data_IF_694698863058
#
_entry.id   IF_694698863058
#
_cell.length_a   1.000
_cell.length_b   1.000
_cell.length_c   1.000
_cell.angle_alpha   90.00
_cell.angle_beta   90.00
_cell.angle_gamma   90.00
#
_symmetry.space_group_name_H-M   'P 1'
#
loop_
_entity.id
_entity.type
_entity.pdbx_description
1 polymer ?
#
# COMPACT_ATOMS: atom_id res chain seq x y z
N UNK A 1 38.39 6.46 -8.70
CA UNK A 1 38.42 6.99 -7.08
C UNK A 1 36.91 6.97 -7.46
N UNK A 2 36.21 6.44 -6.68
CA UNK A 2 34.97 6.39 -5.94
C UNK A 2 33.92 7.42 -5.67
N UNK A 3 32.97 8.22 -5.97
CA UNK A 3 32.08 8.93 -5.27
C UNK A 3 30.79 8.50 -5.44
N UNK A 4 30.34 8.75 -4.27
CA UNK A 4 29.52 8.12 -3.74
C UNK A 4 28.01 8.11 -3.94
N UNK A 5 27.13 7.18 -3.85
CA UNK A 5 25.89 6.32 -3.54
C UNK A 5 24.79 7.63 -2.93
N UNK A 6 24.44 8.40 -3.74
CA UNK A 6 23.36 9.12 -3.20
C UNK A 6 22.03 8.44 -2.56
N UNK A 7 21.71 8.09 -1.45
CA UNK A 7 20.81 7.74 -0.64
C UNK A 7 20.02 8.66 -0.61
N UNK A 8 18.85 8.75 -1.55
CA UNK A 8 17.63 9.72 -1.49
C UNK A 8 17.11 9.26 -0.25
N UNK A 9 16.87 9.87 0.62
CA UNK A 9 16.48 9.85 1.63
C UNK A 9 14.67 10.42 1.51
N UNK A 10 14.05 8.96 2.11
CA UNK A 10 12.16 9.36 1.97
C UNK A 10 12.27 10.98 1.95
N UNK A 11 11.64 11.62 1.12
CA UNK A 11 10.59 12.59 1.53
C UNK A 11 9.72 11.97 1.57
N UNK A 12 9.23 12.11 3.11
CA UNK A 12 8.19 11.84 4.41
C UNK A 12 6.96 12.64 3.54
N UNK A 13 6.22 12.50 2.49
CA UNK A 13 4.59 13.16 2.17
C UNK A 13 3.80 12.15 3.42
N UNK A 14 3.54 12.89 4.10
CA UNK A 14 2.55 11.79 5.13
C UNK A 14 1.30 11.20 4.18
N UNK A 15 1.19 9.95 3.62
CA UNK A 15 0.17 9.48 2.80
C UNK A 15 -1.74 10.42 3.47
N UNK A 16 -1.85 11.08 2.89
CA UNK A 16 -3.28 11.78 3.32
C UNK A 16 -3.72 9.77 3.99
N UNK A 17 -4.30 9.77 5.15
CA UNK A 17 -4.83 8.74 5.58
C UNK A 17 -5.65 8.12 4.69
N UNK A 18 -5.71 6.92 4.26
CA UNK A 18 -6.29 6.06 3.31
C UNK A 18 -8.27 5.91 4.32
N UNK A 19 -8.94 6.30 3.65
CA UNK A 19 -10.72 6.71 4.86
C UNK A 19 -10.89 5.07 4.97
N UNK A 20 -11.23 4.76 6.68
CA UNK A 20 -11.08 3.46 6.75
C UNK A 20 -12.41 2.90 6.16
N UNK A 21 -13.30 3.62 5.73
CA UNK A 21 -14.51 3.56 4.90
C UNK A 21 -14.17 2.60 3.97
N UNK A 22 -12.61 3.29 3.08
CA UNK A 22 -12.56 2.76 1.68
C UNK A 22 -11.82 1.64 2.07
N UNK A 23 -10.55 1.58 3.55
CA UNK A 23 -10.42 0.09 3.79
C UNK A 23 -11.59 -1.06 3.77
N UNK A 24 -12.57 -0.61 4.43
CA UNK A 24 -13.85 -1.94 4.69
C UNK A 24 -14.26 -2.12 3.59
N UNK A 25 -14.33 -0.68 2.53
CA UNK A 25 -14.92 -1.22 1.27
C UNK A 25 -14.21 -2.29 0.79
N UNK A 26 -12.81 -1.73 0.11
CA UNK A 26 -11.77 -2.81 -0.69
C UNK A 26 -11.33 -4.01 0.33
N UNK A 27 -11.89 -4.74 1.50
CA UNK A 27 -11.97 -5.45 2.19
C UNK A 27 -12.87 -6.34 1.43
N UNK A 28 -14.16 -6.04 1.63
CA UNK A 28 -15.54 -6.35 1.59
C UNK A 28 -15.05 -6.99 -0.07
N UNK A 29 -15.31 -5.77 -0.76
CA UNK A 29 -15.29 -6.35 -2.34
C UNK A 29 -14.01 -7.51 -2.73
N UNK A 30 -12.68 -7.19 -2.20
CA UNK A 30 -11.96 -8.45 -2.16
C UNK A 30 -12.03 -9.49 -1.44
N UNK A 31 -12.75 -9.90 -0.98
CA UNK A 31 -13.49 -10.63 0.38
C UNK A 31 -11.60 -10.96 1.02
N UNK A 32 -10.95 -10.14 1.30
CA UNK A 32 -9.88 -9.79 2.42
C UNK A 32 -10.06 -9.08 3.27
N UNK A 33 -8.98 -9.77 4.41
CA UNK A 33 -9.61 -8.92 5.69
C UNK A 33 -8.63 -7.25 5.41
N UNK A 34 -9.93 -6.42 6.52
CA UNK A 34 -8.93 -5.07 6.53
C UNK A 34 -7.98 -4.98 7.12
N UNK A 35 -7.15 -5.86 7.73
CA UNK A 35 -5.77 -5.89 8.12
C UNK A 35 -4.72 -5.81 7.15
N UNK A 36 -5.36 -6.68 6.03
CA UNK A 36 -4.47 -7.01 4.29
C UNK A 36 -4.78 -5.33 4.18
N UNK A 37 -5.63 -5.03 3.71
CA UNK A 37 -5.57 -3.48 3.52
C UNK A 37 -4.52 -2.70 3.66
N UNK A 38 -4.62 -2.56 5.18
CA UNK A 38 -3.94 -1.92 6.41
C UNK A 38 -2.00 -1.85 5.61
N UNK A 39 -2.28 -3.56 5.64
CA UNK A 39 -0.42 -3.57 5.72
C UNK A 39 0.25 -3.60 4.23
N UNK A 40 -0.93 -4.27 3.48
CA UNK A 40 -0.38 -3.26 1.72
C UNK A 40 -0.31 -1.94 1.58
N UNK A 41 -1.46 -1.02 2.17
CA UNK A 41 -0.89 0.51 2.05
C UNK A 41 0.21 0.96 3.33
N UNK A 42 0.76 0.65 4.34
CA UNK A 42 1.96 0.51 5.10
C UNK A 42 2.84 0.10 4.41
N UNK A 43 3.08 -0.95 3.90
CA UNK A 43 3.87 -1.41 2.93
C UNK A 43 4.43 -1.30 1.67
N UNK A 44 3.15 -0.75 0.61
CA UNK A 44 3.88 -0.67 -0.71
C UNK A 44 3.37 1.21 -0.59
N UNK A 45 3.08 1.54 0.87
CA UNK A 45 2.68 3.25 0.74
C UNK A 45 1.29 4.04 -0.24
N UNK A 46 1.04 2.97 -1.16
CA UNK A 46 -0.01 2.97 -2.04
C UNK A 46 -1.39 3.93 -1.20
N UNK A 47 -1.61 5.18 -1.51
CA UNK A 47 -2.70 5.72 -1.30
C UNK A 47 -3.97 5.88 -2.31
N UNK A 48 -3.96 5.42 -3.55
CA UNK A 48 -4.81 4.90 -5.00
C UNK A 48 -5.31 4.12 -4.14
N UNK A 49 -6.81 3.88 -4.70
CA UNK A 49 -7.53 2.83 -4.85
C UNK A 49 -6.75 1.65 -6.12
N UNK A 50 -6.75 1.81 -7.30
CA UNK A 50 -6.46 1.26 -7.73
C UNK A 50 -5.15 0.78 -7.70
N UNK A 51 -4.16 1.05 -6.98
CA UNK A 51 -3.07 0.55 -6.65
C UNK A 51 -2.85 -0.22 -5.63
N UNK A 52 -3.81 0.10 -4.76
CA UNK A 52 -4.14 -1.22 -3.46
C UNK A 52 -4.89 -2.33 -4.15
N UNK A 53 -5.91 -2.14 -4.98
CA UNK A 53 -6.23 -3.45 -5.57
C UNK A 53 -5.25 -4.01 -6.29
N UNK A 54 -4.58 -3.98 -7.29
CA UNK A 54 -3.14 -4.26 -7.71
C UNK A 54 -2.68 -5.41 -6.75
N UNK A 55 -2.39 -4.49 -5.92
CA UNK A 55 -1.88 -5.25 -4.33
C UNK A 55 -2.56 -6.18 -4.05
N UNK A 56 -3.62 -5.89 -3.68
CA UNK A 56 -4.25 -7.35 -3.18
C UNK A 56 -4.33 -8.09 -4.21
N UNK A 57 -4.86 -8.28 -5.48
CA UNK A 57 -4.66 -9.38 -6.09
C UNK A 57 -3.44 -9.89 -6.41
N UNK A 58 -2.48 -9.18 -6.65
CA UNK A 58 -1.27 -9.98 -6.23
C UNK A 58 -0.45 -11.07 -5.11
N UNK A 59 -0.83 -10.38 -4.21
CA UNK A 59 -1.12 -11.02 -2.47
C UNK A 59 -2.11 -12.19 -2.46
N UNK A 60 -3.17 -12.00 -3.06
CA UNK A 60 -3.84 -13.28 -3.32
C UNK A 60 -3.46 -14.29 -4.33
N UNK A 61 -2.89 -14.18 -5.49
CA UNK A 61 -1.85 -15.26 -6.08
C UNK A 61 -1.15 -15.87 -5.68
N UNK A 62 -0.47 -15.18 -4.45
CA UNK A 62 0.93 -16.12 -3.43
C UNK A 62 -0.15 -16.78 -2.51
N UNK A 63 -0.95 -16.58 -1.80
CA UNK A 63 -1.50 -17.20 -0.87
C UNK A 63 -3.11 -18.47 -1.34
#
# INVERSE_FOLDING_TARGET
MAHPNVATAAGATKPEPVPEEEIAYLAKRHRVSPAIVREIIRHSGATERGSIEREIAKGKARR
#
